data_IF_092927524062
#
_entry.id   IF_092927524062
#
_cell.length_a   1.000
_cell.length_b   1.000
_cell.length_c   1.000
_cell.angle_alpha   90.00
_cell.angle_beta   90.00
_cell.angle_gamma   90.00
#
_symmetry.space_group_name_H-M   'P 1'
#
loop_
_entity.id
_entity.type
_entity.pdbx_description
1 polymer ?
#
# COMPACT_ATOMS: atom_id res chain seq x y z
N UNK A 1 52.40 -30.10 -43.76
CA UNK A 1 51.09 -30.26 -43.38
C UNK A 1 51.28 -29.68 -42.05
N UNK A 2 50.33 -28.36 -41.80
CA UNK A 2 49.04 -28.34 -41.35
C UNK A 2 48.48 -27.98 -39.57
N UNK A 3 49.09 -26.92 -39.19
CA UNK A 3 47.92 -27.26 -37.97
C UNK A 3 47.53 -27.83 -36.49
N UNK A 4 47.46 -26.99 -35.42
CA UNK A 4 46.94 -26.26 -35.13
C UNK A 4 47.02 -25.58 -33.60
N UNK A 5 47.51 -24.23 -34.01
CA UNK A 5 47.21 -23.32 -32.29
C UNK A 5 45.28 -23.60 -31.75
N UNK A 6 45.82 -23.88 -30.44
CA UNK A 6 44.79 -23.50 -29.96
C UNK A 6 44.60 -23.21 -28.29
N UNK A 7 44.40 -21.66 -28.72
CA UNK A 7 43.73 -20.65 -27.29
C UNK A 7 43.40 -21.12 -26.75
N UNK A 8 43.50 -21.20 -25.24
CA UNK A 8 42.20 -21.45 -24.27
C UNK A 8 42.30 -20.04 -23.63
N UNK A 9 40.95 -19.95 -23.93
CA UNK A 9 40.53 -18.28 -23.25
C UNK A 9 39.77 -18.91 -22.23
N UNK A 10 39.56 -18.79 -20.66
CA UNK A 10 38.64 -19.05 -19.68
C UNK A 10 38.29 -17.64 -19.12
N UNK A 11 37.62 -16.55 -19.06
CA UNK A 11 36.53 -16.06 -18.17
C UNK A 11 37.17 -15.76 -16.92
N UNK A 12 37.22 -14.09 -16.53
CA UNK A 12 37.09 -14.24 -15.11
C UNK A 12 35.91 -13.90 -15.08
N UNK A 13 35.00 -14.73 -13.93
CA UNK A 13 33.89 -14.09 -13.47
C UNK A 13 33.78 -12.90 -12.78
N UNK A 14 33.51 -11.94 -12.93
CA UNK A 14 33.69 -10.74 -11.99
C UNK A 14 32.49 -10.70 -11.45
N UNK A 15 32.37 -11.09 -10.46
CA UNK A 15 30.92 -11.08 -9.51
C UNK A 15 30.84 -9.79 -8.73
N UNK A 16 30.27 -8.98 -9.08
CA UNK A 16 30.26 -7.44 -8.93
C UNK A 16 28.93 -7.73 -7.62
N UNK A 17 29.05 -7.88 -6.03
CA UNK A 17 28.32 -8.04 -5.65
C UNK A 17 27.26 -6.43 -5.87
N UNK A 18 26.49 -6.90 -5.79
CA UNK A 18 25.17 -5.84 -5.73
C UNK A 18 24.81 -5.16 -4.23
N UNK A 19 25.30 -4.57 -3.89
CA UNK A 19 24.79 -3.91 -2.60
C UNK A 19 23.61 -3.29 -2.26
N UNK A 20 22.56 -4.41 -1.86
CA UNK A 20 21.55 -4.44 -1.33
C UNK A 20 21.88 -3.04 -0.37
N UNK A 21 21.10 -2.27 -1.14
CA UNK A 21 21.01 -0.90 0.30
C UNK A 21 19.46 -1.32 1.22
N UNK A 22 20.17 -1.75 2.38
CA UNK A 22 18.95 -2.05 3.19
C UNK A 22 18.72 -1.02 3.79
N UNK A 23 18.29 0.48 2.91
CA UNK A 23 17.86 1.78 3.91
C UNK A 23 16.21 1.01 4.33
N UNK A 24 15.73 1.32 5.37
CA UNK A 24 14.78 0.93 6.18
C UNK A 24 13.62 2.67 5.63
N UNK A 25 13.29 1.73 4.48
CA UNK A 25 12.00 3.10 3.94
C UNK A 25 11.55 4.07 4.68
N UNK A 26 12.26 5.52 4.61
CA UNK A 26 12.07 6.45 4.82
C UNK A 26 10.37 6.77 5.06
N UNK A 27 9.67 6.95 6.68
CA UNK A 27 8.22 7.70 6.93
C UNK A 27 7.72 8.70 5.68
N UNK A 28 7.29 8.54 4.64
CA UNK A 28 6.58 10.13 3.74
C UNK A 28 4.77 10.15 4.05
N UNK A 29 5.02 11.51 4.55
CA UNK A 29 3.41 11.61 4.48
C UNK A 29 3.12 12.78 3.76
N UNK A 30 2.15 12.16 3.31
CA UNK A 30 1.41 13.18 1.80
C UNK A 30 0.28 13.70 2.22
N UNK A 31 -0.04 15.25 2.38
CA UNK A 31 -1.01 15.57 2.70
C UNK A 31 -1.80 15.92 1.11
N UNK A 32 -3.08 15.27 1.05
CA UNK A 32 -4.18 15.09 0.07
C UNK A 32 -5.24 16.23 0.31
N UNK A 33 -5.89 16.75 -1.16
CA UNK A 33 -7.25 17.31 -0.86
C UNK A 33 -8.25 16.77 -1.64
N UNK A 34 -9.51 16.62 -1.78
CA UNK A 34 -9.76 16.32 -2.75
C UNK A 34 -10.74 17.51 -3.36
N UNK A 35 -11.44 16.93 -4.52
CA UNK A 35 -12.32 18.07 -5.17
C UNK A 35 -13.13 18.29 -4.74
N UNK A 36 -13.83 18.01 -3.88
CA UNK A 36 -15.28 18.36 -2.94
C UNK A 36 -14.38 18.86 -1.61
N UNK A 37 -13.14 19.62 -1.79
CA UNK A 37 -12.74 20.33 -0.23
C UNK A 37 -12.37 19.60 0.60
N UNK A 38 -12.20 18.38 0.95
CA UNK A 38 -11.78 17.35 2.09
C UNK A 38 -10.30 17.44 2.12
N UNK A 39 -9.73 17.33 3.56
CA UNK A 39 -8.47 17.01 3.08
C UNK A 39 -8.40 15.56 3.86
N UNK A 40 -7.42 15.13 3.77
CA UNK A 40 -7.07 13.62 4.73
C UNK A 40 -5.19 13.67 4.00
N UNK A 41 -4.88 12.65 4.73
CA UNK A 41 -3.72 12.34 4.88
C UNK A 41 -3.26 11.03 4.52
N UNK A 42 -2.01 10.38 3.98
CA UNK A 42 -2.09 8.96 3.57
C UNK A 42 -0.16 9.02 3.67
N UNK A 43 0.03 8.50 4.64
CA UNK A 43 1.33 8.54 5.44
C UNK A 43 1.96 6.27 4.51
N UNK A 44 3.10 6.96 4.30
CA UNK A 44 3.63 5.80 3.78
C UNK A 44 4.99 5.26 4.76
N UNK A 45 4.75 4.03 4.71
CA UNK A 45 5.99 3.31 5.94
C UNK A 45 5.81 3.95 7.23
N UNK A 46 4.62 4.61 8.03
CA UNK A 46 4.28 4.80 9.02
C UNK A 46 5.20 3.69 10.11
N UNK A 47 5.93 3.85 11.24
CA UNK A 47 6.42 3.16 11.89
C UNK A 47 5.23 2.77 12.83
N UNK A 48 5.43 1.18 13.33
CA UNK A 48 4.16 0.57 14.50
C UNK A 48 4.41 -0.20 14.55
N UNK A 49 3.73 -1.21 15.91
CA UNK A 49 4.16 -2.38 16.48
C UNK A 49 4.32 -3.42 15.37
N UNK A 50 3.44 -3.68 14.37
CA UNK A 50 3.66 -4.07 13.09
C UNK A 50 3.85 -4.02 12.19
N UNK A 51 5.36 -3.47 12.85
CA UNK A 51 6.37 -2.94 11.30
C UNK A 51 5.66 -1.87 10.56
N UNK A 52 6.72 -1.49 9.91
CA UNK A 52 6.11 -0.20 8.52
C UNK A 52 4.66 -0.86 8.04
N UNK A 53 3.67 0.27 8.22
CA UNK A 53 2.47 0.40 7.12
C UNK A 53 2.01 1.77 6.38
N UNK A 54 0.77 1.61 5.50
CA UNK A 54 0.64 2.58 4.76
C UNK A 54 -0.38 3.08 5.36
N UNK A 55 -1.04 4.19 6.00
CA UNK A 55 -2.11 4.56 6.04
C UNK A 55 -2.68 5.66 6.05
N UNK A 56 -4.35 5.63 5.51
CA UNK A 56 -4.76 6.90 5.03
C UNK A 56 -5.77 7.18 6.28
N UNK A 57 -5.56 8.59 6.96
CA UNK A 57 -6.03 9.01 7.78
C UNK A 57 -7.05 10.19 7.12
N UNK A 58 -8.55 10.73 8.12
CA UNK A 58 -9.24 11.47 7.63
C UNK A 58 -10.04 11.53 6.50
N UNK A 59 -9.74 10.29 5.91
CA UNK A 59 -11.43 9.74 5.29
C UNK A 59 -12.05 9.18 5.65
N UNK A 60 -13.00 9.22 5.81
CA UNK A 60 -14.29 8.54 6.31
C UNK A 60 -14.24 6.92 5.66
N UNK A 61 -13.73 6.74 5.87
CA UNK A 61 -13.87 5.05 4.56
C UNK A 61 -14.81 4.31 5.53
N UNK A 62 -14.51 3.63 6.37
CA UNK A 62 -15.89 3.06 7.14
C UNK A 62 -15.50 2.67 8.43
N UNK A 63 -15.54 2.09 9.73
CA UNK A 63 -15.71 1.91 11.09
C UNK A 63 -13.93 1.50 11.49
N UNK A 64 -13.13 1.32 11.08
CA UNK A 64 -11.95 0.62 11.24
C UNK A 64 -10.54 1.71 11.45
N UNK A 65 -9.40 0.99 11.47
CA UNK A 65 -7.84 1.73 11.49
C UNK A 65 -7.55 1.34 9.80
N UNK A 66 -7.60 2.37 8.96
CA UNK A 66 -7.33 2.28 7.94
C UNK A 66 -5.27 1.96 7.86
N UNK A 67 -4.88 1.13 8.16
CA UNK A 67 -3.89 0.99 8.30
C UNK A 67 -3.13 -0.56 7.78
N UNK A 68 -2.23 -0.95 6.84
CA UNK A 68 -2.20 -2.12 6.41
C UNK A 68 -0.66 -2.45 5.46
N UNK A 69 0.16 -3.28 5.88
CA UNK A 69 1.54 -3.47 5.24
C UNK A 69 1.58 -3.48 3.79
N UNK A 70 2.77 -3.68 2.88
CA UNK A 70 2.57 -3.51 1.91
C UNK A 70 2.61 -5.06 1.37
N UNK A 71 1.45 -4.82 0.35
CA UNK A 71 0.87 -6.22 -0.47
C UNK A 71 -0.03 -7.18 0.86
N UNK A 72 -0.68 -6.51 1.82
CA UNK A 72 -1.24 -7.53 2.53
C UNK A 72 -2.20 -6.76 3.66
N UNK A 73 -3.08 -7.19 4.36
CA UNK A 73 -4.15 -6.70 5.13
C UNK A 73 -3.65 -6.26 6.61
N UNK A 74 -4.25 -4.66 6.92
CA UNK A 74 -4.60 -4.28 8.20
C UNK A 74 -6.00 -4.69 8.96
N UNK A 75 -6.16 -5.28 10.01
CA UNK A 75 -7.66 -6.20 10.45
C UNK A 75 -7.95 -5.41 12.09
N UNK A 76 -8.89 -5.01 11.53
CA UNK A 76 -9.71 -3.84 12.16
C UNK A 76 -10.53 -4.67 13.39
N UNK A 77 -10.72 -4.29 14.83
CA UNK A 77 -11.91 -4.58 15.57
C UNK A 77 -12.99 -4.61 14.85
N UNK A 78 -14.53 -5.51 14.80
CA UNK A 78 -15.64 -4.96 14.29
C UNK A 78 -16.26 -3.80 15.34
N UNK A 79 -15.74 -2.85 15.78
CA UNK A 79 -15.90 -1.92 16.71
C UNK A 79 -16.00 -0.57 16.45
N UNK A 80 -16.32 0.96 15.86
CA UNK A 80 -15.58 2.19 16.52
C UNK A 80 -14.61 2.62 16.33
N UNK A 81 -14.28 2.97 15.46
CA UNK A 81 -12.65 3.46 14.73
C UNK A 81 -11.52 2.79 15.61
N UNK A 82 -11.98 1.48 15.07
CA UNK A 82 -11.26 0.28 15.93
C UNK A 82 -10.04 0.41 15.48
N UNK A 83 -9.13 0.02 17.22
CA UNK A 83 -7.37 -0.49 16.42
C UNK A 83 -7.70 -1.12 15.77
N UNK A 84 -6.41 -1.58 15.11
CA UNK A 84 -5.33 -2.68 14.52
C UNK A 84 -5.78 -4.30 15.07
N UNK A 85 -6.49 -4.93 15.46
CA UNK A 85 -6.29 -6.13 15.66
C UNK A 85 -5.16 -6.80 15.55
N UNK A 86 -4.60 -6.91 13.85
CA UNK A 86 -3.72 -7.84 13.28
C UNK A 86 -3.40 -7.22 11.91
N UNK A 87 -2.35 -7.65 11.54
CA UNK A 87 -1.77 -7.27 10.16
C UNK A 87 -1.61 -8.61 9.64
N UNK A 88 -1.60 -9.40 8.07
CA UNK A 88 -1.35 -10.16 7.62
C UNK A 88 -1.49 -10.16 6.45
N UNK A 89 -0.47 -11.15 5.49
CA UNK A 89 -0.43 -11.33 4.47
C UNK A 89 -1.16 -12.33 3.88
N UNK A 90 -2.25 -13.15 4.74
CA UNK A 90 -2.97 -14.12 4.09
C UNK A 90 -4.19 -13.53 3.83
N UNK A 91 -4.75 -13.80 2.30
CA UNK A 91 -6.04 -13.73 2.18
C UNK A 91 -7.11 -14.70 2.86
N UNK A 92 -6.36 -15.72 3.11
CA UNK A 92 -7.79 -16.94 4.30
C UNK A 92 -7.86 -16.05 5.49
N UNK A 93 -6.83 -15.36 5.97
CA UNK A 93 -7.07 -14.92 7.40
C UNK A 93 -7.92 -13.77 6.90
N UNK A 94 -7.81 -12.39 6.03
CA UNK A 94 -8.37 -11.43 6.02
C UNK A 94 -9.89 -11.69 5.38
N UNK A 95 -10.18 -12.91 4.40
CA UNK A 95 -11.61 -13.35 4.09
C UNK A 95 -12.24 -13.77 5.66
N UNK A 96 -11.62 -14.03 6.63
CA UNK A 96 -12.34 -14.53 7.69
C UNK A 96 -12.76 -13.79 8.65
N UNK A 97 -12.23 -12.59 8.12
CA UNK A 97 -12.32 -11.85 9.47
C UNK A 97 -13.48 -10.64 9.17
N UNK A 98 -13.89 -10.78 10.33
CA UNK A 98 -15.71 -9.93 10.77
C UNK A 98 -15.94 -8.54 10.73
N UNK A 99 -14.38 -8.19 11.40
CA UNK A 99 -14.44 -6.16 11.16
C UNK A 99 -13.74 -6.08 9.78
N UNK A 100 -13.54 -4.58 9.97
CA UNK A 100 -12.66 -3.80 9.21
C UNK A 100 -11.88 -4.13 8.61
N UNK A 101 -11.33 -4.67 7.32
CA UNK A 101 -10.02 -4.77 6.11
C UNK A 101 -9.81 -3.67 5.69
N UNK A 102 -8.71 -3.26 5.59
CA UNK A 102 -7.57 -2.22 4.79
C UNK A 102 -6.87 -3.10 4.20
N UNK A 103 -6.57 -2.88 3.13
CA UNK A 103 -5.39 -3.12 1.89
C UNK A 103 -4.82 -2.41 1.49
N UNK A 104 -3.51 -2.40 1.44
CA UNK A 104 -2.89 -1.07 0.44
C UNK A 104 -1.49 -2.21 -0.28
N UNK A 105 -1.04 -2.01 -1.57
CA UNK A 105 0.14 -2.04 -2.25
C UNK A 105 0.36 -0.84 -2.84
N UNK A 106 1.62 -0.60 -2.85
CA UNK A 106 2.89 0.31 -3.05
C UNK A 106 3.76 0.31 -4.17
N UNK A 107 3.19 0.23 -5.25
CA UNK A 107 3.93 -0.07 -6.50
C UNK A 107 4.77 1.36 -7.01
N UNK A 108 6.03 1.25 -7.87
CA UNK A 108 7.08 1.88 -8.26
C UNK A 108 6.53 4.02 -8.52
N UNK A 109 4.84 4.01 -9.03
CA UNK A 109 3.80 4.75 -9.42
C UNK A 109 2.88 4.70 -8.85
N UNK A 110 2.51 3.57 -8.09
CA UNK A 110 1.08 3.87 -7.40
C UNK A 110 1.05 3.68 -6.49
N UNK A 111 -0.20 4.31 -5.69
CA UNK A 111 -0.04 3.41 -4.31
C UNK A 111 -1.99 2.85 -4.74
N UNK A 112 -2.46 2.28 -4.05
CA UNK A 112 -3.58 1.29 -4.22
C UNK A 112 -3.94 0.81 -2.90
N UNK A 113 -4.96 1.61 -2.47
CA UNK A 113 -5.45 1.05 -1.16
C UNK A 113 -7.14 0.40 -1.61
N UNK A 114 -7.87 -0.42 -0.58
CA UNK A 114 -8.61 -0.68 -0.13
C UNK A 114 -9.29 -0.87 0.82
N UNK A 115 -10.68 -0.89 0.70
CA UNK A 115 -11.39 -1.32 2.61
C UNK A 115 -12.43 -2.07 2.25
N UNK A 116 -12.93 -2.79 3.41
CA UNK A 116 -13.96 -3.46 3.18
C UNK A 116 -14.77 -3.88 4.87
N UNK A 117 -15.51 -4.33 5.34
CA UNK A 117 -16.16 -4.65 6.20
C UNK A 117 -17.05 -5.92 6.42
N UNK A 118 -16.94 -6.46 7.16
CA UNK A 118 -17.48 -7.95 7.49
C UNK A 118 -16.62 -8.97 7.00
N UNK A 119 -17.53 -10.13 6.88
CA UNK A 119 -16.82 -11.80 6.77
C UNK A 119 -16.59 -11.74 4.74
N UNK A 120 -15.88 -12.06 4.31
CA UNK A 120 -16.15 -12.12 3.06
C UNK A 120 -14.56 -11.24 2.31
N UNK A 121 -13.93 -11.95 1.27
CA UNK A 121 -13.42 -11.18 0.20
C UNK A 121 -13.54 -11.72 -1.08
N UNK A 122 -13.92 -11.31 -2.22
CA UNK A 122 -13.77 -11.88 -3.48
C UNK A 122 -12.09 -12.20 -3.42
N UNK A 123 -11.73 -13.23 -3.88
CA UNK A 123 -10.97 -14.22 -4.39
C UNK A 123 -10.01 -13.87 -5.80
N UNK A 124 -10.92 -12.80 -6.36
CA UNK A 124 -10.09 -11.62 -7.30
C UNK A 124 -10.55 -10.54 -6.68
N UNK A 125 -9.38 -9.96 -6.57
CA UNK A 125 -8.96 -8.83 -5.99
C UNK A 125 -9.45 -7.38 -6.90
N UNK A 126 -9.51 -7.77 -7.81
CA UNK A 126 -9.99 -6.82 -8.98
C UNK A 126 -11.21 -6.59 -9.33
N UNK A 127 -11.93 -7.59 -8.85
CA UNK A 127 -13.18 -7.90 -8.97
C UNK A 127 -14.15 -7.33 -7.73
N UNK A 128 -13.53 -7.34 -6.55
CA UNK A 128 -14.08 -7.40 -5.17
C UNK A 128 -14.71 -6.16 -5.39
N UNK A 129 -16.11 -6.14 -4.27
CA UNK A 129 -16.95 -5.08 -4.19
C UNK A 129 -16.48 -4.72 -2.77
N UNK A 130 -15.62 -3.42 -2.85
CA UNK A 130 -14.86 -3.03 -1.42
C UNK A 130 -15.58 -1.50 -1.52
N UNK A 131 -15.94 -1.59 0.17
CA UNK A 131 -16.74 -0.24 0.63
C UNK A 131 -15.70 0.91 0.52
N UNK A 132 -14.32 0.80 -0.38
CA UNK A 132 -13.74 2.31 -0.59
C UNK A 132 -12.60 1.21 -1.85
N UNK A 133 -12.63 2.24 -2.83
CA UNK A 133 -10.94 1.94 -3.45
C UNK A 133 -10.68 3.00 -3.59
N UNK A 134 -9.56 3.22 -3.19
CA UNK A 134 -8.04 4.40 -3.58
C UNK A 134 -6.67 4.38 -4.20
N UNK A 135 -6.87 5.14 -5.46
CA UNK A 135 -5.96 5.20 -6.36
C UNK A 135 -5.02 6.56 -6.27
N UNK A 136 -3.72 6.46 -5.88
CA UNK A 136 -3.00 8.41 -6.24
C UNK A 136 -1.90 7.45 -7.26
N UNK A 137 -1.81 8.35 -7.84
CA UNK A 137 -0.05 8.16 -9.20
C UNK A 137 0.83 9.28 -8.00
N UNK A 138 1.98 8.09 -8.12
CA UNK A 138 2.99 8.88 -7.31
C UNK A 138 4.10 10.02 -7.96
N UNK A 139 3.87 9.82 -8.72
CA UNK A 139 4.42 10.93 -9.97
C UNK A 139 3.99 11.81 -10.34
N UNK A 140 2.73 12.49 -10.11
CA UNK A 140 1.94 13.45 -10.21
C UNK A 140 1.31 13.62 -9.18
N UNK A 141 1.01 12.65 -8.18
CA UNK A 141 0.26 12.78 -6.59
C UNK A 141 -1.57 13.09 -6.94
N UNK A 142 -1.96 13.10 -8.31
CA UNK A 142 -2.99 12.59 -8.71
C UNK A 142 -3.60 11.99 -8.18
N UNK A 143 -4.81 11.68 -7.55
CA UNK A 143 -5.33 10.12 -7.30
C UNK A 143 -6.89 10.23 -7.73
N UNK A 144 -7.74 9.52 -7.49
CA UNK A 144 -9.45 9.12 -6.88
C UNK A 144 -9.63 8.25 -6.13
N UNK A 145 -10.60 8.67 -5.26
CA UNK A 145 -11.48 7.29 -4.77
C UNK A 145 -12.54 6.79 -4.48
N UNK A 146 -12.66 6.37 -4.46
CA UNK A 146 -14.37 5.32 -4.87
C UNK A 146 -15.01 5.20 -3.72
N UNK A 147 -16.24 5.16 -3.38
CA UNK A 147 -17.13 4.43 -2.41
C UNK A 147 -18.48 4.44 -3.09
N UNK A 148 -19.31 3.37 -2.15
CA UNK A 148 -20.85 3.70 -2.31
C UNK A 148 -21.79 5.08 -1.88
N UNK A 149 -21.31 5.45 -1.55
CA UNK A 149 -21.96 6.62 -0.44
C UNK A 149 -21.55 8.09 -1.49
N UNK A 150 -20.21 7.82 -1.99
CA UNK A 150 -20.31 9.30 -2.10
C UNK A 150 -19.18 9.36 -4.14
N UNK A 151 -19.72 8.07 -4.84
CA UNK A 151 -19.38 7.52 -6.13
C UNK A 151 -17.96 8.26 -6.38
N UNK A 152 -17.14 8.51 -7.05
CA UNK A 152 -15.72 8.70 -7.34
C UNK A 152 -15.26 10.28 -7.42
N UNK A 153 -14.72 10.21 -6.60
CA UNK A 153 -14.07 11.86 -6.19
C UNK A 153 -12.36 11.83 -6.36
N UNK A 154 -12.24 12.75 -7.42
CA UNK A 154 -10.54 13.30 -7.34
C UNK A 154 -9.98 13.64 -6.17
N UNK A 155 -8.66 13.93 -6.01
CA UNK A 155 -7.65 14.60 -4.73
C UNK A 155 -6.96 14.35 -5.88
N UNK A 156 -6.04 15.86 -5.23
CA UNK A 156 -4.34 15.99 -5.42
C UNK A 156 -3.90 15.81 -3.92
N UNK A 157 -2.79 15.29 -3.84
CA UNK A 157 -1.63 14.93 -2.75
C UNK A 157 0.03 15.65 -3.54
N UNK A 158 0.06 16.13 -1.91
CA UNK A 158 1.47 17.01 -1.86
C UNK A 158 2.54 16.12 -0.68
N UNK A 159 3.65 15.87 -1.01
CA UNK A 159 4.58 15.38 0.17
C UNK A 159 4.67 16.86 0.91
N UNK A 160 3.93 16.20 2.45
CA UNK A 160 4.22 17.00 3.29
C UNK A 160 5.55 16.85 4.57
N UNK A 161 5.97 17.78 5.04
CA UNK A 161 6.93 17.81 6.16
C UNK A 161 6.43 17.63 7.47
N UNK A 162 6.49 16.45 8.36
CA UNK A 162 5.90 16.97 9.56
C UNK A 162 6.84 17.81 10.38
N UNK A 163 6.46 18.94 10.69
CA UNK A 163 6.49 20.17 11.62
C UNK A 163 6.45 19.86 13.02
N UNK A 164 7.47 19.13 13.57
CA UNK A 164 7.16 18.98 15.20
C UNK A 164 6.84 20.78 16.07
#
# INVERSE_FOLDING_TARGET
>A
MIRAVYLLLAIVLGACPAAAQTGKPANVLLGCRSATGEDFLIELFRPTQFGPLHCVDGLMIVDMTPCAPDGGWGLSYPTGRASLREVTQMWAIAHRHDGGKFSATLGPDKFVATASFGEGLEADLSKGSYDMTLELDRTTGDGAYTSGALGTVAFHCEIRSRKF
#
